data_IF_902771078137
#
_entry.id   IF_902771078137
#
_cell.length_a   1.000
_cell.length_b   1.000
_cell.length_c   1.000
_cell.angle_alpha   90.00
_cell.angle_beta   90.00
_cell.angle_gamma   90.00
#
_symmetry.space_group_name_H-M   'P 1'
#
loop_
_entity.id
_entity.type
_entity.pdbx_description
1 polymer ?
#
# COMPACT_ATOMS: atom_id res chain seq x y z
N UNK A 1 25.47 -2.44 24.77
CA UNK A 1 25.65 -3.58 24.15
C UNK A 1 23.92 -3.74 23.78
N UNK A 2 23.49 -3.57 22.63
CA UNK A 2 21.91 -4.69 22.18
C UNK A 2 22.71 -5.14 20.55
N UNK A 3 22.36 -6.32 20.48
CA UNK A 3 22.70 -6.73 19.22
C UNK A 3 21.91 -6.60 18.67
N UNK A 4 21.49 -6.07 17.56
CA UNK A 4 20.00 -6.50 16.69
C UNK A 4 20.27 -7.53 15.48
N UNK A 5 20.42 -9.18 16.10
CA UNK A 5 20.01 -10.10 15.89
C UNK A 5 19.40 -10.04 14.49
N UNK A 6 20.33 -10.21 13.49
CA UNK A 6 19.59 -10.63 12.11
C UNK A 6 18.75 -12.21 12.35
N UNK A 7 17.47 -11.78 11.57
CA UNK A 7 16.70 -12.81 12.37
C UNK A 7 17.37 -13.78 10.90
N UNK A 8 18.18 -14.89 11.31
CA UNK A 8 18.08 -15.68 9.97
C UNK A 8 17.11 -16.80 9.07
N UNK A 9 15.89 -16.32 9.88
CA UNK A 9 14.15 -16.74 9.33
C UNK A 9 14.51 -15.77 7.89
N UNK A 10 14.88 -14.55 7.95
CA UNK A 10 14.75 -13.82 6.75
C UNK A 10 15.69 -14.34 5.05
N UNK A 11 16.65 -15.10 5.50
CA UNK A 11 17.65 -15.69 4.61
C UNK A 11 16.83 -16.47 3.66
N UNK A 12 16.16 -17.12 3.60
CA UNK A 12 15.53 -18.30 3.40
C UNK A 12 13.79 -18.22 3.04
N UNK A 13 13.42 -17.03 3.19
CA UNK A 13 11.95 -17.06 3.06
C UNK A 13 11.67 -16.05 1.56
N UNK A 14 11.19 -17.05 0.43
CA UNK A 14 11.01 -16.94 -1.07
C UNK A 14 10.05 -15.91 -1.06
N UNK A 15 9.03 -16.12 -0.02
CA UNK A 15 8.25 -14.90 -0.48
C UNK A 15 8.44 -13.46 -0.38
N UNK A 16 8.87 -12.92 -0.90
CA UNK A 16 8.54 -11.37 -1.22
C UNK A 16 7.65 -10.69 -0.82
N UNK A 17 6.23 -10.80 -0.60
CA UNK A 17 4.99 -10.12 -0.89
C UNK A 17 4.26 -9.47 -1.79
N UNK A 18 5.36 -8.12 -1.63
CA UNK A 18 4.11 -7.37 -2.40
C UNK A 18 5.72 -6.89 -3.47
N UNK A 19 6.81 -6.98 -3.18
CA UNK A 19 8.05 -7.18 -4.14
C UNK A 19 8.34 -7.60 -5.21
N UNK A 20 9.15 -7.18 -6.51
CA UNK A 20 9.46 -7.97 -7.43
C UNK A 20 10.82 -7.59 -7.77
N UNK A 21 11.52 -6.79 -7.54
CA UNK A 21 12.80 -6.57 -7.58
C UNK A 21 13.61 -6.88 -6.26
N UNK A 22 13.42 -8.09 -5.67
CA UNK A 22 14.25 -9.08 -4.41
C UNK A 22 14.33 -8.75 -3.31
N UNK A 23 13.64 -7.56 -2.98
CA UNK A 23 13.28 -7.62 -1.66
C UNK A 23 12.00 -7.63 -1.55
N UNK A 24 11.97 -7.89 0.00
CA UNK A 24 10.57 -8.44 0.78
C UNK A 24 9.85 -6.55 0.63
N UNK A 25 8.66 -6.68 0.49
CA UNK A 25 7.92 -5.67 0.75
C UNK A 25 6.72 -6.22 1.76
N UNK A 26 6.24 -5.30 2.85
CA UNK A 26 5.58 -5.95 3.40
C UNK A 26 4.52 -4.54 4.36
N UNK A 27 3.60 -4.81 4.65
CA UNK A 27 2.92 -4.31 5.67
C UNK A 27 2.73 -3.83 6.94
N UNK A 28 3.18 -5.15 7.88
CA UNK A 28 3.46 -5.05 8.60
C UNK A 28 4.48 -4.46 9.45
N UNK A 29 4.52 -4.19 10.66
CA UNK A 29 5.97 -3.54 11.32
C UNK A 29 7.38 -4.66 11.32
N UNK A 30 7.51 -5.58 11.18
CA UNK A 30 8.70 -6.41 11.93
C UNK A 30 9.59 -7.13 10.74
N UNK A 31 8.42 -7.42 9.78
CA UNK A 31 9.20 -8.17 8.60
C UNK A 31 9.30 -6.70 7.32
N UNK A 32 10.03 -7.22 5.90
CA UNK A 32 10.23 -6.06 4.83
C UNK A 32 11.08 -5.24 5.02
N UNK A 33 12.36 -4.52 6.04
CA UNK A 33 12.85 -3.79 6.05
C UNK A 33 14.05 -3.56 5.18
N UNK A 34 14.61 -2.35 5.22
CA UNK A 34 15.72 -2.28 4.51
C UNK A 34 16.85 -3.08 5.01
N UNK A 35 17.92 -4.01 4.61
CA UNK A 35 18.74 -4.21 5.39
C UNK A 35 19.98 -2.87 5.27
N UNK A 36 20.87 -3.18 6.85
CA UNK A 36 21.32 -2.14 7.51
C UNK A 36 22.76 -1.63 6.17
N UNK A 37 22.93 -3.17 5.66
CA UNK A 37 24.24 -2.78 4.60
C UNK A 37 23.64 -2.44 3.08
N UNK A 38 22.28 -2.10 2.66
CA UNK A 38 21.65 -1.47 1.56
C UNK A 38 21.31 -0.39 2.12
N UNK A 39 20.81 0.32 2.93
CA UNK A 39 20.67 1.79 3.77
C UNK A 39 22.36 2.62 3.65
N UNK A 40 23.19 1.70 4.23
CA UNK A 40 24.67 2.30 3.98
C UNK A 40 25.28 2.19 2.80
N UNK A 41 24.70 1.97 1.59
CA UNK A 41 24.97 2.03 0.01
C UNK A 41 24.46 3.05 -0.09
N UNK A 42 23.06 3.96 0.32
CA UNK A 42 22.18 4.96 -0.38
C UNK A 42 23.93 6.06 -0.86
N UNK A 43 23.35 6.79 -1.60
CA UNK A 43 24.35 8.01 -2.47
C UNK A 43 25.04 8.73 -1.37
N UNK A 44 24.19 9.51 -0.36
CA UNK A 44 24.56 10.17 0.26
C UNK A 44 24.26 10.48 1.32
N UNK A 45 24.83 10.78 2.71
CA UNK A 45 25.24 10.74 3.78
C UNK A 45 23.61 11.49 4.36
N UNK A 46 22.69 12.40 3.64
CA UNK A 46 21.94 12.91 3.65
C UNK A 46 20.16 11.90 3.54
N UNK A 47 20.90 11.13 2.44
CA UNK A 47 19.52 10.09 2.73
C UNK A 47 19.69 8.71 3.22
N UNK A 48 21.04 8.99 3.79
CA UNK A 48 21.22 8.06 5.25
C UNK A 48 20.34 8.25 6.50
N UNK A 49 20.11 9.39 6.94
CA UNK A 49 19.83 10.15 7.94
C UNK A 49 18.22 10.58 7.67
N UNK A 50 17.88 10.28 6.93
CA UNK A 50 16.74 10.62 6.23
C UNK A 50 15.77 9.14 6.24
N UNK A 51 16.28 7.93 5.66
CA UNK A 51 15.83 6.63 5.88
C UNK A 51 16.12 6.29 7.11
N UNK A 52 16.81 6.84 8.25
CA UNK A 52 17.04 6.58 9.48
C UNK A 52 16.07 7.13 10.56
N UNK A 53 15.53 8.34 9.64
CA UNK A 53 14.60 8.91 10.92
C UNK A 53 13.16 8.53 10.47
N UNK A 54 13.20 8.11 9.16
CA UNK A 54 11.87 7.65 8.53
C UNK A 54 11.59 6.04 8.78
N UNK A 55 12.65 4.88 9.73
CA UNK A 55 12.29 3.84 10.14
C UNK A 55 12.50 3.82 12.09
N UNK A 56 12.06 5.27 12.48
CA UNK A 56 11.88 5.61 13.76
C UNK A 56 10.03 4.99 14.15
N UNK A 57 10.10 5.61 15.14
CA UNK A 57 8.47 5.20 15.32
C UNK A 57 8.04 6.80 15.79
N UNK A 58 8.94 7.95 16.35
CA UNK A 58 8.41 9.32 16.01
C UNK A 58 8.01 9.62 14.55
N UNK A 59 6.22 10.11 14.83
CA UNK A 59 6.15 10.60 13.63
C UNK A 59 6.10 12.41 12.90
N UNK A 60 6.59 12.64 13.88
CA UNK A 60 6.92 14.12 14.07
C UNK A 60 8.39 14.49 13.39
N UNK A 61 9.67 13.29 13.52
CA UNK A 61 10.29 13.15 12.97
C UNK A 61 10.82 12.86 11.48
N UNK A 62 9.41 12.18 11.09
CA UNK A 62 9.01 11.59 9.92
C UNK A 62 8.57 12.90 8.85
N UNK A 63 7.66 13.36 9.44
CA UNK A 63 6.68 14.79 8.27
C UNK A 63 8.37 15.07 7.65
N UNK A 64 8.90 15.83 8.42
CA UNK A 64 10.31 16.65 8.07
C UNK A 64 10.92 15.97 7.27
N UNK A 65 11.39 14.42 7.60
CA UNK A 65 12.49 13.37 6.94
C UNK A 65 11.66 13.43 5.43
N UNK A 66 10.32 13.53 5.25
CA UNK A 66 9.72 13.35 3.96
C UNK A 66 9.81 14.71 3.34
N UNK A 67 9.68 15.61 3.81
CA UNK A 67 9.74 17.17 3.40
C UNK A 67 11.21 17.17 2.72
N UNK A 68 12.40 16.66 3.62
CA UNK A 68 13.65 16.82 3.39
C UNK A 68 13.96 16.04 2.44
N UNK A 69 13.06 14.98 1.94
CA UNK A 69 13.08 13.84 0.55
C UNK A 69 12.40 14.63 -0.26
N UNK A 70 11.43 14.95 -0.29
CA UNK A 70 10.62 15.70 -1.31
C UNK A 70 11.25 17.00 -1.88
N UNK A 71 12.19 17.62 -1.11
CA UNK A 71 12.56 18.95 -1.35
C UNK A 71 14.17 18.37 -2.48
N UNK A 72 14.59 17.35 -1.93
CA UNK A 72 15.76 16.86 -3.24
C UNK A 72 14.63 15.94 -4.49
N UNK A 73 14.07 15.70 -3.97
CA UNK A 73 13.36 14.77 -5.42
C UNK A 73 12.84 16.45 -6.81
N UNK A 74 12.27 17.23 -6.17
CA UNK A 74 12.24 18.88 -6.53
C UNK A 74 13.33 19.63 -6.93
N UNK A 75 14.74 19.23 -6.67
CA UNK A 75 15.67 19.82 -7.09
C UNK A 75 16.20 18.36 -8.14
N UNK A 76 15.45 17.72 -9.27
CA UNK A 76 15.84 16.52 -9.69
C UNK A 76 17.19 16.60 -10.65
N UNK A 77 17.41 17.57 -10.90
CA UNK A 77 18.42 17.93 -11.81
C UNK A 77 19.73 17.98 -11.40
N UNK A 78 20.12 18.50 -10.52
CA UNK A 78 20.73 18.24 -9.67
C UNK A 78 21.27 17.00 -8.38
N UNK A 79 20.19 16.21 -8.37
CA UNK A 79 20.23 15.29 -7.73
C UNK A 79 19.79 13.87 -8.53
N UNK A 80 19.89 14.13 -9.45
CA UNK A 80 19.23 12.67 -10.22
C UNK A 80 19.76 11.68 -9.63
N UNK A 81 21.45 11.41 -9.60
CA UNK A 81 22.00 10.14 -9.39
C UNK A 81 21.45 9.74 -8.09
N UNK A 82 21.42 10.58 -6.92
CA UNK A 82 20.67 10.15 -5.74
C UNK A 82 19.48 8.86 -6.14
N UNK A 83 18.73 8.98 -6.87
CA UNK A 83 17.60 8.06 -6.82
C UNK A 83 17.94 6.69 -7.47
N UNK A 84 18.87 5.91 -7.28
CA UNK A 84 19.32 4.85 -8.53
C UNK A 84 18.50 3.37 -7.70
N UNK A 85 19.12 2.31 -8.16
CA UNK A 85 18.21 1.19 -7.93
C UNK A 85 18.05 1.01 -6.36
N UNK A 86 19.83 1.43 -5.04
CA UNK A 86 19.65 0.97 -3.89
C UNK A 86 18.56 2.00 -3.07
N UNK A 87 18.17 3.46 -3.76
CA UNK A 87 17.04 4.22 -3.25
C UNK A 87 15.63 3.70 -3.52
N UNK A 88 15.12 2.76 -4.64
CA UNK A 88 14.09 2.60 -5.19
C UNK A 88 14.16 1.11 -4.42
N UNK A 89 15.09 0.63 -4.10
CA UNK A 89 14.49 -0.70 -3.31
C UNK A 89 14.09 -0.07 -1.92
N UNK A 90 14.94 0.72 -1.59
CA UNK A 90 14.85 0.86 -0.14
C UNK A 90 13.52 1.66 0.52
N UNK A 91 13.44 2.56 -0.48
CA UNK A 91 12.14 3.33 -0.62
C UNK A 91 10.93 2.35 -0.70
N UNK A 92 10.70 1.53 -1.68
CA UNK A 92 9.78 0.74 -1.85
C UNK A 92 9.26 -0.20 -0.54
N UNK A 93 10.05 -0.49 0.30
CA UNK A 93 9.97 -0.98 1.71
C UNK A 93 9.71 -0.14 2.76
N UNK A 94 10.20 0.84 2.56
CA UNK A 94 9.54 2.09 3.96
C UNK A 94 8.44 2.51 3.50
N UNK A 95 7.81 3.06 2.33
CA UNK A 95 6.80 3.16 1.53
C UNK A 95 5.63 2.47 1.98
N UNK A 96 5.69 1.04 1.85
CA UNK A 96 4.70 0.18 2.23
C UNK A 96 3.99 0.58 3.52
N UNK A 97 5.07 0.84 4.50
CA UNK A 97 5.05 0.61 6.02
C UNK A 97 4.60 2.47 6.23
N UNK A 98 4.85 3.65 5.70
CA UNK A 98 4.59 4.24 6.05
C UNK A 98 3.16 5.12 5.42
N UNK A 99 2.47 4.40 4.54
CA UNK A 99 0.77 4.48 4.62
C UNK A 99 0.00 3.76 5.61
N UNK A 100 0.63 2.90 6.47
CA UNK A 100 0.06 2.50 7.27
C UNK A 100 -0.01 3.36 8.43
N UNK A 101 0.74 4.48 8.18
CA UNK A 101 0.47 5.93 9.41
C UNK A 101 -0.53 6.32 10.34
N UNK A 102 -0.82 6.42 11.35
CA UNK A 102 -1.99 6.87 11.80
C UNK A 102 -2.22 8.38 11.07
N UNK A 103 -1.43 9.23 10.86
CA UNK A 103 -1.50 10.51 10.32
C UNK A 103 -1.59 10.80 9.11
N UNK A 104 -2.65 11.17 8.63
CA UNK A 104 -2.88 11.61 7.25
C UNK A 104 -1.92 12.04 6.19
N UNK A 105 -1.03 12.86 6.93
CA UNK A 105 0.27 14.31 6.44
C UNK A 105 1.42 12.94 5.82
N UNK A 106 1.57 11.97 6.64
CA UNK A 106 2.49 10.94 6.36
C UNK A 106 2.44 9.96 5.35
N UNK A 107 1.11 9.59 5.30
CA UNK A 107 0.38 8.98 4.27
C UNK A 107 0.51 9.60 2.71
N UNK A 108 0.14 10.96 2.88
CA UNK A 108 -0.35 11.62 1.82
C UNK A 108 1.26 12.10 0.81
N UNK A 109 2.09 12.63 1.99
CA UNK A 109 3.22 12.74 1.38
C UNK A 109 4.23 11.62 1.22
N UNK A 110 4.28 10.61 1.75
CA UNK A 110 4.56 9.21 0.67
C UNK A 110 4.09 8.67 -0.37
N UNK A 111 2.67 9.21 -0.79
CA UNK A 111 2.15 8.78 -2.22
C UNK A 111 2.38 10.10 -3.44
N UNK A 112 2.88 11.28 -2.80
CA UNK A 112 3.24 11.98 -3.48
C UNK A 112 4.54 11.88 -3.79
N UNK A 113 5.89 11.81 -2.54
CA UNK A 113 7.00 11.17 -3.32
C UNK A 113 7.01 10.35 -4.06
N UNK A 114 6.32 9.33 -4.17
CA UNK A 114 6.34 8.00 -5.00
C UNK A 114 5.96 8.53 -5.98
N UNK A 115 4.89 8.92 -5.84
CA UNK A 115 4.22 9.84 -7.44
C UNK A 115 4.91 10.75 -8.40
N UNK A 116 6.14 11.89 -7.34
CA UNK A 116 6.99 12.46 -8.13
C UNK A 116 8.46 11.69 -8.77
N UNK A 117 8.51 10.38 -7.99
CA UNK A 117 9.40 9.67 -8.14
C UNK A 117 9.16 8.93 -9.69
N UNK A 118 7.99 8.65 -10.18
CA UNK A 118 7.43 7.82 -11.33
C UNK A 118 7.27 9.11 -12.35
N UNK A 119 6.86 10.11 -11.63
CA UNK A 119 6.96 11.31 -12.85
C UNK A 119 8.74 11.88 -13.37
N UNK A 120 9.36 12.06 -12.41
CA UNK A 120 10.95 12.30 -13.02
C UNK A 120 11.66 11.50 -13.08
N UNK A 121 11.44 10.48 -12.54
CA UNK A 121 12.67 8.98 -13.14
C UNK A 121 11.95 8.29 -14.72
N UNK A 122 10.63 8.59 -14.84
CA UNK A 122 9.75 7.65 -16.20
C UNK A 122 10.21 6.45 -16.17
N UNK A 123 11.03 6.21 -17.58
CA UNK A 123 11.14 4.94 -18.18
C UNK A 123 12.25 4.00 -17.28
N UNK A 124 13.52 4.73 -16.58
CA UNK A 124 13.90 4.24 -15.29
C UNK A 124 13.25 3.75 -14.12
N UNK A 125 12.32 4.16 -14.27
CA UNK A 125 11.52 3.08 -12.66
C UNK A 125 10.32 2.27 -12.75
N UNK A 126 10.69 1.79 -14.31
CA UNK A 126 9.72 1.06 -15.26
C UNK A 126 9.63 -0.31 -14.44
N UNK A 127 10.37 -1.08 -13.76
CA UNK A 127 10.70 -2.23 -12.98
C UNK A 127 10.16 -1.94 -11.90
N UNK A 128 9.99 -1.28 -11.13
CA UNK A 128 9.39 -0.22 -9.97
C UNK A 128 8.14 -0.34 -10.03
N UNK A 129 7.40 0.23 -11.40
CA UNK A 129 5.91 0.24 -11.49
C UNK A 129 4.96 -0.78 -10.99
N UNK A 130 5.33 -2.20 -10.84
CA UNK A 130 4.72 -3.21 -9.70
C UNK A 130 4.61 -3.07 -8.32
N UNK A 131 5.81 -2.59 -8.22
CA UNK A 131 5.88 -2.30 -6.63
C UNK A 131 4.82 -1.00 -6.12
N UNK A 132 5.22 0.18 -7.04
CA UNK A 132 4.39 1.41 -6.33
C UNK A 132 3.26 1.90 -6.50
N UNK A 133 2.86 1.22 -8.47
CA UNK A 133 1.35 1.79 -8.83
C UNK A 133 0.26 0.93 -7.46
N UNK A 134 0.74 -0.13 -7.33
CA UNK A 134 -0.39 -0.45 -6.63
C UNK A 134 -0.77 -0.16 -5.10
N UNK A 135 0.35 0.14 -4.46
CA UNK A 135 -0.23 1.19 -3.48
C UNK A 135 -0.56 2.52 -3.43
N UNK A 136 0.17 3.07 -4.38
CA UNK A 136 -0.39 4.88 -5.23
C UNK A 136 -1.60 4.49 -5.48
N UNK A 137 -2.43 3.25 -6.25
CA UNK A 137 -3.71 3.44 -6.33
C UNK A 137 -4.92 3.20 -5.06
N UNK A 138 -4.04 2.28 -4.25
CA UNK A 138 -4.82 2.40 -2.77
C UNK A 138 -5.08 2.99 -2.17
N UNK A 139 -3.48 4.49 -1.78
CA UNK A 139 -3.80 5.81 -1.37
C UNK A 139 -5.43 6.63 -2.12
N UNK A 140 -5.63 6.37 -3.20
CA UNK A 140 -6.53 6.45 -4.20
C UNK A 140 -8.21 6.45 -3.87
N UNK A 141 -7.62 5.24 -3.42
CA UNK A 141 -9.18 4.27 -2.62
C UNK A 141 -9.31 4.51 -0.84
N UNK A 142 -8.12 5.48 -0.54
CA UNK A 142 -8.34 6.08 1.22
C UNK A 142 -9.44 6.78 1.27
N UNK A 143 -10.62 6.11 2.41
CA UNK A 143 -12.02 6.73 2.64
C UNK A 143 -12.01 8.13 3.23
N UNK A 144 -10.77 8.61 3.53
CA UNK A 144 -10.49 10.51 4.40
C UNK A 144 -10.23 11.00 2.70
N UNK A 145 -10.85 11.26 2.20
CA UNK A 145 -11.05 12.44 0.87
C UNK A 145 -9.57 13.47 0.82
N UNK A 146 -9.41 13.60 2.00
CA UNK A 146 -7.84 14.53 2.01
C UNK A 146 -6.78 13.51 1.74
N UNK A 147 -6.96 12.81 1.67
CA UNK A 147 -5.63 12.00 1.07
C UNK A 147 -6.28 11.32 -0.51
N UNK A 148 -6.70 10.67 -0.51
CA UNK A 148 -7.17 10.16 -2.16
C UNK A 148 -7.66 11.00 -2.87
N UNK A 149 -8.21 12.41 -2.38
CA UNK A 149 -8.25 13.36 -3.91
C UNK A 149 -7.11 14.33 -4.49
N UNK A 150 -6.23 14.48 -3.19
CA UNK A 150 -4.92 14.68 -4.21
C UNK A 150 -3.97 14.16 -4.23
N UNK A 151 -4.03 12.84 -3.70
CA UNK A 151 -3.58 11.71 -4.77
C UNK A 151 -3.64 11.27 -5.83
N UNK A 152 -4.82 11.49 -6.70
CA UNK A 152 -5.49 11.21 -7.80
C UNK A 152 -5.31 12.24 -8.49
N UNK A 153 -5.51 13.09 -7.86
CA UNK A 153 -5.07 14.17 -8.80
C UNK A 153 -3.75 14.89 -9.35
N UNK A 154 -2.65 14.41 -8.30
CA UNK A 154 -1.15 14.01 -8.59
C UNK A 154 -0.76 13.06 -9.65
N UNK A 155 -1.11 11.63 -9.37
CA UNK A 155 -1.27 10.66 -10.55
C UNK A 155 -1.90 11.20 -11.77
N UNK A 156 -2.89 11.63 -11.80
CA UNK A 156 -3.92 11.92 -12.99
C UNK A 156 -2.72 12.97 -13.97
N UNK A 157 -2.09 14.25 -13.28
CA UNK A 157 -1.26 15.16 -13.46
C UNK A 157 0.36 14.42 -13.87
N UNK A 158 0.58 13.17 -13.20
CA UNK A 158 1.67 12.36 -13.99
C UNK A 158 1.62 11.67 -15.29
N UNK A 159 0.38 11.63 -15.57
CA UNK A 159 0.01 11.02 -16.67
C UNK A 159 -0.42 11.62 -17.67
N UNK A 160 -0.10 13.05 -17.89
CA UNK A 160 -0.70 14.21 -18.17
C UNK A 160 -2.18 14.21 -18.35
N UNK A 161 -2.75 14.41 -17.48
CA UNK A 161 -4.30 14.49 -17.22
C UNK A 161 -4.84 13.41 -17.99
N UNK A 162 -4.71 12.73 -18.69
CA UNK A 162 -5.06 11.56 -19.41
C UNK A 162 -6.14 10.60 -18.39
N UNK A 163 -7.30 11.02 -18.24
CA UNK A 163 -8.00 9.66 -17.94
C UNK A 163 -7.70 8.07 -18.08
N UNK A 164 -7.79 7.80 -19.62
CA UNK A 164 -7.61 6.59 -20.31
C UNK A 164 -6.26 6.03 -19.92
N UNK A 165 -4.92 6.67 -19.53
CA UNK A 165 -3.90 5.84 -18.82
C UNK A 165 -4.19 5.48 -17.38
N UNK A 166 -4.76 6.47 -16.60
CA UNK A 166 -4.96 5.95 -15.43
C UNK A 166 -5.87 4.81 -14.91
N UNK A 167 -7.20 4.53 -16.02
CA UNK A 167 -7.74 3.97 -16.14
C UNK A 167 -6.86 2.23 -16.75
N UNK A 168 -6.17 2.67 -17.52
CA UNK A 168 -5.19 1.36 -18.17
C UNK A 168 -4.32 0.87 -16.93
N UNK A 169 -3.98 1.64 -15.62
CA UNK A 169 -3.38 1.01 -14.78
C UNK A 169 -3.55 0.04 -14.02
N UNK A 170 -5.35 -0.13 -13.73
CA UNK A 170 -6.12 -1.17 -13.15
C UNK A 170 -5.78 -2.41 -13.94
N UNK A 171 -6.15 -1.99 -15.41
CA UNK A 171 -5.97 -3.31 -16.01
C UNK A 171 -4.70 -4.23 -15.87
N UNK A 172 -3.36 -3.20 -16.57
CA UNK A 172 -1.85 -3.74 -16.56
C UNK A 172 -1.39 -3.90 -14.88
N UNK A 173 -1.46 -3.79 -13.57
CA UNK A 173 -1.74 -3.83 -12.82
C UNK A 173 -2.64 -5.20 -11.91
N UNK A 174 -3.63 -5.55 -12.39
CA UNK A 174 -4.59 -6.33 -11.93
C UNK A 174 -3.94 -7.26 -10.71
N UNK A 175 -3.06 -7.69 -11.64
CA UNK A 175 -2.26 -9.39 -10.16
C UNK A 175 -2.05 -8.62 -9.27
N UNK A 176 -1.13 -7.44 -9.33
CA UNK A 176 -0.40 -6.56 -8.22
C UNK A 176 -1.09 -6.72 -7.39
N UNK A 177 -2.47 -5.58 -7.61
CA UNK A 177 -3.71 -5.11 -7.14
C UNK A 177 -4.19 -5.97 -6.55
N UNK A 178 -4.54 -7.20 -6.67
CA UNK A 178 -5.17 -8.09 -6.40
C UNK A 178 -4.36 -8.93 -5.00
N UNK A 179 -3.34 -9.32 -5.46
CA UNK A 179 -1.88 -9.67 -4.07
C UNK A 179 -1.97 -9.03 -2.89
N UNK A 180 -2.15 -7.21 -3.65
CA UNK A 180 -2.00 -6.25 -2.45
C UNK A 180 -3.75 -6.68 -1.70
N UNK A 181 -4.89 -6.78 -2.31
CA UNK A 181 -5.65 -7.16 -1.54
C UNK A 181 -5.09 -8.07 -0.51
N UNK A 182 -5.03 -9.00 -1.30
CA UNK A 182 -4.87 -10.43 -0.51
C UNK A 182 -4.24 -10.40 0.92
N UNK A 183 -3.03 -9.46 1.03
CA UNK A 183 -1.92 -9.50 1.45
C UNK A 183 -2.31 -8.57 2.65
N UNK A 184 -3.44 -7.67 2.63
CA UNK A 184 -4.08 -6.41 3.57
C UNK A 184 -5.19 -7.65 4.37
N UNK A 185 -6.00 -8.13 3.38
CA UNK A 185 -7.20 -9.39 4.33
C UNK A 185 -6.87 -10.70 4.61
N UNK A 186 -5.70 -11.13 3.93
CA UNK A 186 -5.53 -12.73 4.32
C UNK A 186 -4.19 -12.58 5.31
N UNK A 187 -3.55 -11.98 4.59
CA UNK A 187 -1.78 -12.09 5.67
C UNK A 187 -1.92 -11.57 6.69
N UNK A 188 -2.17 -10.22 6.79
CA UNK A 188 -2.53 -9.10 7.31
C UNK A 188 -3.68 -9.34 8.54
N UNK A 189 -3.59 -8.68 9.46
CA UNK A 189 -4.56 -8.14 10.41
C UNK A 189 -3.89 -7.17 11.92
N UNK A 190 -5.18 -6.85 12.71
CA UNK A 190 -4.64 -6.25 13.30
C UNK A 190 -3.11 -5.55 14.43
N UNK A 191 -2.66 -7.51 14.67
CA UNK A 191 -1.14 -7.31 15.48
C UNK A 191 -0.64 -7.68 14.47
N UNK A 192 -0.10 -7.87 13.47
CA UNK A 192 0.83 -7.75 12.03
C UNK A 192 1.10 -6.36 11.79
N UNK A 193 -0.09 -5.41 11.76
CA UNK A 193 -0.06 -3.73 11.01
C UNK A 193 0.19 -3.19 12.40
N UNK A 194 -0.15 -3.63 13.85
CA UNK A 194 -0.03 -2.88 14.88
C UNK A 194 1.14 -3.13 15.88
N UNK A 195 2.21 -2.93 16.28
CA UNK A 195 3.04 -3.74 17.50
C UNK A 195 2.38 -3.00 19.12
N UNK A 196 1.86 -4.36 19.66
CA UNK A 196 0.41 -4.21 20.57
C UNK A 196 1.95 -3.80 21.83
N UNK A 197 2.93 -3.56 21.71
CA UNK A 197 3.70 -3.16 22.96
C UNK A 197 3.55 -1.43 22.94
N UNK A 198 2.85 -1.21 21.64
CA UNK A 198 3.08 0.26 21.67
C UNK A 198 1.77 0.91 21.42
N UNK A 199 0.96 -0.35 20.76
CA UNK A 199 -0.60 0.45 20.41
C UNK A 199 -1.64 -0.42 21.54
N UNK A 200 -2.91 0.01 21.75
CA UNK A 200 -4.02 -0.55 22.52
C UNK A 200 -4.57 -1.31 21.44
N UNK A 201 -5.59 -2.41 21.61
CA UNK A 201 -5.91 -3.64 20.82
C UNK A 201 -7.25 -2.18 19.90
N UNK A 202 -7.84 -1.31 20.65
CA UNK A 202 -8.77 -0.55 19.94
C UNK A 202 -7.85 0.24 19.04
N UNK A 203 -7.26 0.93 19.18
CA UNK A 203 -5.91 1.21 18.14
C UNK A 203 -5.83 0.65 16.92
N UNK A 204 -5.32 -0.81 17.64
CA UNK A 204 -5.01 -1.49 16.30
C UNK A 204 -6.55 -2.11 15.79
N UNK A 205 -7.41 -2.03 15.92
CA UNK A 205 -8.19 -2.55 15.60
C UNK A 205 -8.86 -1.43 14.52
N UNK A 206 -8.66 -0.15 15.19
CA UNK A 206 -9.16 1.50 14.62
C UNK A 206 -8.08 1.86 12.93
N UNK A 207 -6.77 1.06 13.40
CA UNK A 207 -5.39 1.95 11.88
C UNK A 207 -5.97 0.15 11.07
N UNK A 208 -6.15 -1.00 11.51
CA UNK A 208 -6.37 -2.14 11.03
C UNK A 208 -7.75 -1.58 9.72
N UNK A 209 -8.89 -1.05 10.36
CA UNK A 209 -9.72 -0.86 9.80
C UNK A 209 -9.96 -0.44 8.57
N UNK A 210 -9.43 0.93 8.86
CA UNK A 210 -9.24 2.12 7.59
C UNK A 210 -8.37 1.28 6.40
N UNK A 211 -7.35 0.37 6.71
CA UNK A 211 -6.76 -0.19 5.67
C UNK A 211 -7.09 -1.35 4.85
N UNK A 212 -8.03 -1.59 5.62
CA UNK A 212 -8.86 -2.56 5.12
C UNK A 212 -10.42 -2.35 3.99
N UNK A 213 -10.35 -1.32 4.66
CA UNK A 213 -11.63 -0.67 4.06
C UNK A 213 -11.42 0.31 2.89
N UNK A 214 -10.21 0.61 2.71
CA UNK A 214 -9.24 1.04 1.68
C UNK A 214 -9.11 0.15 0.54
N UNK A 215 -8.93 -1.21 0.82
CA UNK A 215 -8.35 -2.64 0.02
C UNK A 215 -10.02 -2.98 -0.10
N UNK A 216 -11.06 -3.23 0.41
CA UNK A 216 -12.55 -2.88 -0.31
C UNK A 216 -12.65 -2.19 -1.19
N UNK A 217 -12.39 -0.94 -1.22
CA UNK A 217 -12.84 0.16 -2.65
C UNK A 217 -11.42 0.26 -3.47
N UNK A 218 -10.30 -0.27 -3.61
CA UNK A 218 -9.42 -0.84 -4.27
C UNK A 218 -10.27 -2.19 -4.98
N UNK A 219 -10.51 -3.19 -4.40
CA UNK A 219 -11.14 -4.35 -5.19
C UNK A 219 -12.50 -4.05 -6.27
N UNK A 220 -13.04 -3.11 -5.45
CA UNK A 220 -14.66 -2.67 -5.89
C UNK A 220 -14.20 -2.05 -6.99
N UNK A 221 -13.22 -1.19 -7.27
CA UNK A 221 -12.30 -0.25 -8.80
C UNK A 221 -12.03 -1.30 -9.52
N UNK A 222 -10.88 -2.41 -9.27
CA UNK A 222 -10.48 -3.42 -10.23
C UNK A 222 -11.57 -4.16 -10.40
N UNK A 223 -13.00 -4.52 -10.01
CA UNK A 223 -13.95 -4.99 -10.96
C UNK A 223 -14.75 -3.90 -11.65
N UNK A 224 -14.92 -3.05 -11.70
CA UNK A 224 -15.82 -1.90 -12.18
C UNK A 224 -14.45 -1.55 -13.78
N UNK A 225 -12.84 -1.60 -13.39
CA UNK A 225 -12.14 -1.30 -14.72
C UNK A 225 -12.37 -2.56 -15.62
N UNK A 226 -12.34 -3.61 -15.10
CA UNK A 226 -11.61 -5.37 -15.29
C UNK A 226 -13.08 -6.02 -15.67
N UNK A 227 -13.48 -6.14 -16.87
CA UNK A 227 -14.97 -7.18 -16.73
C UNK A 227 -14.46 -8.80 -16.91
N UNK A 228 -12.98 -9.02 -17.28
CA UNK A 228 -13.23 -10.55 -16.99
C UNK A 228 -12.06 -10.77 -15.81
N UNK A 229 -12.57 -9.85 -14.05
CA UNK A 229 -11.51 -10.48 -12.87
C UNK A 229 -11.47 -11.23 -12.67
N UNK A 230 -12.71 -12.01 -12.49
CA UNK A 230 -13.57 -13.04 -11.70
C UNK A 230 -13.18 -14.37 -12.38
N UNK A 231 -12.74 -14.68 -13.56
CA UNK A 231 -12.13 -15.93 -14.53
C UNK A 231 -11.59 -15.33 -14.40
N UNK A 232 -10.39 -15.32 -14.10
CA UNK A 232 -8.56 -14.54 -14.75
C UNK A 232 -7.50 -14.71 -12.98
N UNK A 233 -8.84 -14.30 -12.27
CA UNK A 233 -7.99 -14.21 -10.92
C UNK A 233 -9.11 -15.37 -9.88
N UNK A 234 -10.19 -16.40 -9.89
CA UNK A 234 -10.69 -17.30 -9.10
C UNK A 234 -9.80 -17.57 -7.63
N UNK A 235 -8.59 -18.17 -8.30
CA UNK A 235 -8.08 -18.40 -6.68
C UNK A 235 -7.86 -17.74 -5.90
N UNK A 236 -7.20 -16.19 -6.26
CA UNK A 236 -6.99 -15.05 -5.50
C UNK A 236 -8.56 -14.42 -5.05
N UNK A 237 -9.10 -14.74 -5.68
CA UNK A 237 -11.21 -14.09 -5.11
C UNK A 237 -11.47 -14.96 -4.33
N UNK A 238 -11.56 -15.78 -4.41
CA UNK A 238 -12.13 -16.84 -3.40
C UNK A 238 -11.27 -16.88 -2.06
N UNK A 239 -9.98 -16.48 -1.79
CA UNK A 239 -9.49 -16.32 -0.93
C UNK A 239 -9.55 -15.31 0.22
N UNK A 240 -9.70 -14.31 -1.14
CA UNK A 240 -9.98 -13.06 -0.31
C UNK A 240 -11.28 -13.10 0.29
N UNK A 241 -12.50 -13.04 -0.44
CA UNK A 241 -13.86 -13.37 -0.42
C UNK A 241 -14.28 -14.18 0.54
N UNK A 242 -13.22 -15.30 1.31
CA UNK A 242 -13.52 -16.29 2.14
C UNK A 242 -13.57 -16.29 3.35
N UNK A 243 -12.37 -15.16 3.63
CA UNK A 243 -11.99 -14.24 4.92
C UNK A 243 -12.76 -13.42 5.55
N UNK A 244 -13.19 -14.05 6.52
CA UNK A 244 -14.92 -13.04 7.34
C UNK A 244 -13.64 -11.36 7.61
N UNK A 245 -13.05 -11.30 7.29
CA UNK A 245 -12.00 -9.54 7.75
C UNK A 245 -13.12 -8.74 6.88
N UNK A 246 -12.96 -8.64 5.86
CA UNK A 246 -14.18 -8.20 5.03
C UNK A 246 -15.68 -7.67 5.37
N UNK A 247 -15.64 -8.73 5.64
CA UNK A 247 -17.66 -9.05 6.21
C UNK A 247 -17.84 -8.80 7.51
N UNK A 248 -16.81 -8.62 8.35
CA UNK A 248 -16.57 -7.28 9.83
C UNK A 248 -16.75 -6.73 9.53
N UNK A 249 -16.75 -5.51 8.74
CA UNK A 249 -16.68 -4.32 8.32
C UNK A 249 -18.54 -4.09 8.07
N UNK A 250 -19.31 -5.00 8.06
CA UNK A 250 -21.00 -5.07 7.83
C UNK A 250 -21.31 -4.74 9.33
N UNK A 251 -21.04 -3.52 10.06
CA UNK A 251 -20.75 -3.03 11.75
C UNK A 251 -21.34 -1.95 11.64
N UNK A 252 -22.50 -1.47 12.60
CA UNK A 252 -23.32 -0.39 12.82
C UNK A 252 -23.07 0.10 13.90
N UNK A 253 -22.62 -0.49 15.15
CA UNK A 253 -22.47 -0.70 16.69
C UNK A 253 -21.31 0.15 16.99
N UNK A 254 -20.22 0.37 16.50
CA UNK A 254 -18.96 0.98 17.36
C UNK A 254 -18.23 1.71 16.59
N UNK A 255 -18.87 2.24 15.24
CA UNK A 255 -18.13 2.74 14.48
C UNK A 255 -18.74 4.64 14.63
N UNK A 256 -17.40 5.41 14.47
CA UNK A 256 -18.07 7.32 14.10
C UNK A 256 -19.15 7.43 12.61
N UNK A 257 -18.60 7.03 11.45
CA UNK A 257 -19.64 6.72 10.66
C UNK A 257 -19.86 5.39 9.72
N UNK A 258 -20.11 5.67 8.75
CA UNK A 258 -20.48 4.72 8.06
C UNK A 258 -20.18 4.33 6.61
N UNK A 259 -19.41 4.63 6.06
CA UNK A 259 -18.12 4.56 5.23
C UNK A 259 -17.88 3.21 4.74
N UNK A 260 -17.54 2.96 5.37
CA UNK A 260 -16.95 1.66 5.44
C UNK A 260 -17.73 0.35 5.17
N UNK A 261 -18.91 0.82 5.99
CA UNK A 261 -20.49 -0.16 5.96
C UNK A 261 -21.19 -0.38 4.27
N UNK A 262 -21.05 0.88 3.75
CA UNK A 262 -21.81 1.40 2.77
C UNK A 262 -20.42 1.32 1.59
N UNK A 263 -19.48 0.60 1.89
CA UNK A 263 -18.59 0.18 0.95
C UNK A 263 -18.45 -1.38 0.62
N UNK A 264 -18.98 -1.88 1.42
CA UNK A 264 -19.17 -3.25 1.38
C UNK A 264 -20.43 -3.61 0.86
N UNK A 265 -21.83 -2.92 1.22
CA UNK A 265 -22.81 -2.86 0.40
C UNK A 265 -22.72 -2.93 -1.22
N UNK A 266 -21.81 -1.78 -1.22
CA UNK A 266 -21.52 -1.56 -2.66
C UNK A 266 -20.43 -2.42 -3.53
N UNK A 267 -19.33 -4.08 -3.00
CA UNK A 267 -19.07 -4.84 -2.95
C UNK A 267 -19.83 -6.08 -3.25
N UNK A 268 -20.86 -6.21 -2.45
CA UNK A 268 -21.94 -7.29 -2.32
C UNK A 268 -22.60 -6.90 -3.63
N UNK A 269 -22.77 -5.92 -4.16
CA UNK A 269 -23.54 -5.44 -5.30
C UNK A 269 -23.08 -5.75 -6.42
N UNK A 270 -22.20 -5.40 -6.31
CA UNK A 270 -20.62 -5.47 -7.79
C UNK A 270 -20.48 -7.05 -7.95
N UNK A 271 -20.53 -7.85 -6.75
CA UNK A 271 -20.59 -9.54 -6.85
C UNK A 271 -21.16 -10.48 -7.18
N UNK A 272 -22.66 -9.45 -6.58
CA UNK A 272 -23.98 -10.17 -7.17
C UNK A 272 -23.74 -9.75 -8.91
N UNK A 273 -24.45 -8.67 -8.96
CA UNK A 273 -24.56 -7.96 -10.91
C UNK A 273 -23.64 -8.86 -11.51
N UNK A 274 -22.31 -9.44 -10.97
CA UNK A 274 -21.23 -9.99 -11.91
C UNK A 274 -21.66 -11.36 -11.74
N UNK A 275 -22.53 -11.56 -11.30
CA UNK A 275 -22.83 -13.37 -11.42
C UNK A 275 -21.86 -13.89 -10.06
N UNK A 276 -20.57 -13.15 -9.77
CA UNK A 276 -19.50 -14.01 -9.02
C UNK A 276 -20.29 -14.96 -7.47
N UNK A 277 -21.32 -13.96 -6.84
CA UNK A 277 -21.84 -14.82 -5.47
C UNK A 277 -23.13 -15.63 -6.60
N UNK A 278 -23.51 -16.02 -7.27
CA UNK A 278 -24.72 -16.93 -7.01
C UNK A 278 -23.47 -18.27 -7.90
N UNK A 279 -22.42 -18.15 -8.32
CA UNK A 279 -21.36 -19.01 -8.38
C UNK A 279 -20.52 -19.69 -7.80
N UNK A 280 -20.87 -18.76 -6.25
CA UNK A 280 -19.63 -19.40 -4.92
C UNK A 280 -21.14 -18.99 -3.94
N UNK A 281 -21.71 -19.57 -3.47
CA UNK A 281 -22.55 -19.53 -2.59
C UNK A 281 -22.11 -19.59 -1.36
N UNK A 282 -20.98 -20.49 -1.00
CA UNK A 282 -20.23 -20.09 0.63
C UNK A 282 -20.27 -18.65 0.66
N UNK A 283 -20.23 -18.14 -0.01
CA UNK A 283 -19.38 -16.44 -0.06
C UNK A 283 -20.38 -15.76 0.13
N UNK A 284 -21.15 -15.92 -0.65
CA UNK A 284 -22.52 -15.46 -0.88
C UNK A 284 -23.29 -15.55 0.97
N UNK A 285 -22.86 -16.82 1.28
CA UNK A 285 -23.81 -17.02 3.08
C UNK A 285 -23.04 -15.96 3.97
N UNK A 286 -22.07 -15.92 3.53
CA UNK A 286 -21.29 -15.36 4.28
C UNK A 286 -20.72 -14.06 4.71
N UNK A 287 -21.39 -13.20 3.48
CA UNK A 287 -21.54 -11.61 3.65
C UNK A 287 -23.25 -11.77 3.70
#
# INVERSE_FOLDING_TARGET
>A
MSFGGINTFQQYNTDLGLGHNGVRISLNYFDGLPDPSLLNSLYSNELKLIFKSLLKRDETTKEKALMDLSNLISDFNQNECFFNDIFLLCWSQIYAKLIISDYKVIRLQSHQITIMLVKSLRKKISKFLKDFIPLILLGTCELDYSVSKPSLNELTECFNKDPAKINALWAVFQEQLLNLVKEIVVNENEDTISDERYSSKEESEFRYHRVIASAVLLLIKLFVHNKDVSERNSSSLKVILSDESIWKLLNLKNGQNTNAYETVLRLIDVLYTRGYMPSHKNIMKLA
#
